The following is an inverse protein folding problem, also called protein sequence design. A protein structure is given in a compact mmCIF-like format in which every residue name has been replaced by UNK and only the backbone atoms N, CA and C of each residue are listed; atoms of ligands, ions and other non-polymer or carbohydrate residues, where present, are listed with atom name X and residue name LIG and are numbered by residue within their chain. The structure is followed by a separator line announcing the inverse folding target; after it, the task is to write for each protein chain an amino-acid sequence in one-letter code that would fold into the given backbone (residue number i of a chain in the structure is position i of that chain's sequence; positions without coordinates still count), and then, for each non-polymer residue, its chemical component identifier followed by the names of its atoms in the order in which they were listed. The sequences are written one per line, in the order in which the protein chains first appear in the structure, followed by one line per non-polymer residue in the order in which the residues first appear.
data_IF_782934928609
#
_entry.id   IF_782934928609
#
_cell.length_a   1.000
_cell.length_b   1.000
_cell.length_c   1.000
_cell.angle_alpha   90.00
_cell.angle_beta   90.00
_cell.angle_gamma   90.00
#
_symmetry.space_group_name_H-M   'P 1'
#
loop_
_entity.id
_entity.type
_entity.pdbx_description
1 polymer ?
#
# COMPACT_ATOMS: atom_id res chain seq x y z
N UNK A 1 -27.64 -4.19 12.81
CA UNK A 1 -26.14 -4.92 12.80
C UNK A 1 -25.26 -5.15 11.09
N UNK A 2 -25.61 -4.12 10.50
CA UNK A 2 -24.65 -4.17 8.96
C UNK A 2 -23.21 -4.46 9.25
N UNK A 3 -22.88 -5.62 9.01
CA UNK A 3 -21.62 -6.19 8.93
C UNK A 3 -20.98 -5.99 7.21
N UNK A 4 -20.22 -4.51 7.25
CA UNK A 4 -20.22 -4.65 6.14
C UNK A 4 -18.53 -5.19 5.93
N UNK A 5 -18.47 -5.52 4.42
CA UNK A 5 -17.63 -6.53 4.04
C UNK A 5 -16.03 -6.05 3.85
N UNK A 6 -15.82 -4.90 4.26
CA UNK A 6 -14.79 -4.55 5.63
C UNK A 6 -14.45 -5.09 6.57
N UNK A 7 -15.33 -5.99 7.41
CA UNK A 7 -14.88 -6.33 8.69
C UNK A 7 -14.11 -7.91 8.15
N UNK A 8 -14.10 -8.31 7.11
CA UNK A 8 -13.74 -9.60 6.94
C UNK A 8 -12.32 -9.48 6.32
N UNK A 9 -11.66 -8.19 5.63
CA UNK A 9 -10.83 -7.79 5.16
C UNK A 9 -9.16 -7.86 6.17
N UNK A 10 -9.61 -6.79 7.24
CA UNK A 10 -8.64 -6.76 8.17
C UNK A 10 -9.13 -7.48 9.76
N UNK A 11 -9.96 -8.22 9.87
CA UNK A 11 -9.92 -8.66 11.68
C UNK A 11 -9.25 -9.79 11.55
N UNK A 12 -8.93 -10.20 10.35
CA UNK A 12 -7.68 -11.37 10.38
C UNK A 12 -6.44 -11.67 11.08
N UNK A 13 -6.08 -10.00 11.62
CA UNK A 13 -5.11 -9.76 12.62
C UNK A 13 -4.67 -7.99 12.69
N UNK A 14 -5.62 -7.80 13.99
CA UNK A 14 -5.26 -6.35 14.56
C UNK A 14 -3.74 -6.68 14.44
N UNK A 15 -3.03 -5.65 14.14
CA UNK A 15 -1.41 -5.98 14.17
C UNK A 15 -0.94 -5.23 15.82
N UNK A 16 -0.97 -6.21 17.07
CA UNK A 16 -1.15 -5.91 18.39
C UNK A 16 0.51 -5.54 18.01
N UNK A 17 0.61 -4.20 19.63
CA UNK A 17 1.97 -3.81 19.83
C UNK A 17 2.93 -4.75 19.88
N UNK A 18 4.14 -4.75 19.50
CA UNK A 18 5.42 -5.58 19.74
C UNK A 18 5.61 -6.70 18.83
N UNK A 19 4.46 -7.52 18.53
CA UNK A 19 4.05 -8.71 17.76
C UNK A 19 5.00 -8.88 16.80
N UNK A 20 4.26 -8.16 15.96
CA UNK A 20 5.01 -7.74 14.67
C UNK A 20 6.55 -7.15 14.28
N UNK A 21 6.61 -6.38 15.65
CA UNK A 21 7.91 -5.99 15.64
C UNK A 21 9.36 -6.84 16.08
N UNK A 22 9.09 -8.06 16.96
CA UNK A 22 9.88 -8.73 17.44
C UNK A 22 10.06 -10.01 16.12
N UNK A 23 9.10 -9.93 15.61
CA UNK A 23 9.22 -11.20 14.23
C UNK A 23 9.73 -9.93 13.05
N UNK A 24 10.23 -9.31 13.03
CA UNK A 24 11.16 -8.38 11.97
C UNK A 24 12.65 -8.38 12.47
N UNK A 25 12.79 -8.49 13.89
CA UNK A 25 13.79 -8.07 15.15
C UNK A 25 14.76 -9.34 14.44
N UNK A 26 14.08 -10.47 14.31
CA UNK A 26 14.61 -11.65 13.81
C UNK A 26 15.48 -12.16 12.27
N UNK A 27 15.03 -11.03 11.35
CA UNK A 27 15.16 -10.94 10.10
C UNK A 27 16.49 -10.04 9.90
N UNK A 28 17.12 -10.28 8.82
CA UNK A 28 17.84 -9.14 8.50
C UNK A 28 17.25 -8.44 7.86
N UNK A 29 17.57 -6.86 8.11
CA UNK A 29 16.09 -6.12 6.91
C UNK A 29 16.28 -5.55 6.10
N UNK A 30 17.46 -6.00 5.20
CA UNK A 30 17.30 -5.69 3.74
C UNK A 30 16.70 -7.14 3.18
N UNK A 31 16.80 -8.43 3.59
CA UNK A 31 15.69 -9.24 3.39
C UNK A 31 14.42 -8.91 3.75
N UNK A 32 14.27 -8.43 4.95
CA UNK A 32 12.51 -7.78 5.19
C UNK A 32 12.57 -6.96 4.14
N UNK A 33 13.36 -5.90 4.03
CA UNK A 33 13.04 -5.07 2.42
C UNK A 33 12.64 -5.51 1.11
N UNK A 34 13.38 -6.84 0.74
CA UNK A 34 13.22 -7.47 -0.51
C UNK A 34 12.03 -7.68 0.00
N UNK A 35 11.42 -8.74 0.61
CA UNK A 35 9.94 -9.18 0.64
C UNK A 35 9.49 -8.07 0.54
N UNK A 36 8.92 -7.09 1.26
CA UNK A 36 8.06 -5.87 0.97
C UNK A 36 7.95 -5.87 -0.54
N UNK A 37 9.08 -5.07 -1.58
CA UNK A 37 9.45 -4.70 -2.37
C UNK A 37 8.96 -6.25 -3.85
N UNK A 38 8.87 -7.58 -3.33
CA UNK A 38 8.81 -8.37 -4.08
C UNK A 38 7.45 -8.82 -4.59
N UNK A 39 6.51 -7.97 -4.34
CA UNK A 39 5.14 -8.08 -4.38
C UNK A 39 5.13 -8.19 -5.51
N UNK A 40 5.37 -9.80 -6.28
CA UNK A 40 4.91 -9.58 -7.91
C UNK A 40 2.96 -10.27 -8.32
N UNK A 41 2.71 -10.55 -6.52
CA UNK A 41 1.36 -10.59 -6.43
C UNK A 41 0.26 -9.74 -6.75
N UNK A 42 -0.57 -9.34 -7.55
CA UNK A 42 -1.84 -8.64 -7.04
C UNK A 42 -2.49 -8.37 -5.84
N UNK A 43 -2.83 -9.61 -4.88
CA UNK A 43 -3.22 -9.80 -3.84
C UNK A 43 -2.51 -9.29 -2.70
N UNK A 44 -3.01 -8.66 -1.43
CA UNK A 44 -2.43 -8.21 -0.25
C UNK A 44 -1.41 -9.44 0.45
N UNK A 45 -0.45 -9.40 0.33
CA UNK A 45 0.82 -10.05 1.22
C UNK A 45 -0.20 -10.58 2.72
N UNK A 46 -0.82 -11.71 2.64
CA UNK A 46 -1.73 -12.12 3.88
C UNK A 46 -0.80 -13.05 4.20
N UNK A 47 0.34 -12.83 5.02
CA UNK A 47 1.69 -13.60 5.76
C UNK A 47 0.53 -14.12 7.64
N UNK A 48 0.80 -15.51 7.23
CA UNK A 48 0.41 -15.35 8.81
C UNK A 48 1.77 -15.25 9.84
N UNK A 49 0.99 -15.13 11.13
CA UNK A 49 1.63 -14.25 12.13
C UNK A 49 2.92 -15.90 12.36
N UNK A 50 4.20 -15.63 12.06
CA UNK A 50 5.39 -16.61 12.77
C UNK A 50 5.75 -17.24 11.44
N UNK A 51 4.94 -16.95 10.22
CA UNK A 51 5.86 -17.19 8.82
C UNK A 51 6.76 -16.43 7.69
N UNK A 52 6.81 -14.69 8.31
CA UNK A 52 7.23 -13.69 7.42
C UNK A 52 9.00 -13.96 7.35
N UNK A 53 9.99 -14.78 8.27
CA UNK A 53 10.78 -15.32 8.47
C UNK A 53 11.07 -16.02 7.24
N UNK A 54 9.97 -17.22 7.19
CA UNK A 54 9.98 -18.17 6.47
C UNK A 54 9.51 -17.43 4.72
N UNK A 55 8.92 -16.68 4.58
CA UNK A 55 8.68 -15.58 3.47
C UNK A 55 10.18 -15.08 2.99
N UNK A 56 10.57 -14.10 4.18
CA UNK A 56 11.93 -13.75 4.02
C UNK A 56 13.26 -13.74 3.17
N UNK A 57 13.56 -15.69 3.73
CA UNK A 57 14.35 -16.68 3.00
C UNK A 57 14.29 -16.92 1.54
N UNK A 58 12.80 -16.63 1.02
CA UNK A 58 12.93 -17.07 -0.51
C UNK A 58 13.97 -15.77 -1.17
N UNK A 59 14.53 -16.28 -1.97
CA UNK A 59 15.69 -15.62 -3.53
C UNK A 59 14.28 -14.59 -3.80
N UNK A 60 14.52 -13.71 -3.59
CA UNK A 60 13.76 -12.45 -4.40
C UNK A 60 14.84 -11.86 -5.21
N UNK A 61 14.10 -11.56 -6.77
CA UNK A 61 14.57 -10.66 -8.03
C UNK A 61 13.85 -9.73 -8.72
N UNK A 62 14.15 -8.50 -7.57
CA UNK A 62 13.88 -7.44 -8.54
C UNK A 62 14.62 -6.45 -9.14
N UNK A 63 14.68 -6.65 -10.48
CA UNK A 63 15.48 -5.76 -11.11
C UNK A 63 15.66 -4.78 -10.63
N UNK A 64 14.56 -3.59 -10.72
CA UNK A 64 14.05 -2.47 -11.17
C UNK A 64 14.55 -1.34 -9.60
N UNK A 65 15.02 -2.48 -8.50
CA UNK A 65 15.62 -2.01 -6.86
C UNK A 65 17.01 -1.28 -7.19
N UNK A 66 17.83 -1.36 -7.67
CA UNK A 66 19.07 -1.38 -8.16
C UNK A 66 20.24 -0.86 -7.00
N UNK A 67 20.01 -2.14 -6.12
CA UNK A 67 21.03 -1.63 -4.05
C UNK A 67 20.69 -1.04 -3.22
N UNK A 68 19.21 -0.53 -3.47
CA UNK A 68 18.70 0.54 -3.05
C UNK A 68 18.24 -0.38 -1.87
N UNK A 69 17.72 -1.34 -1.42
CA UNK A 69 17.71 -2.26 -0.22
C UNK A 69 18.89 -2.02 1.12
N UNK A 70 19.81 -1.77 0.64
CA UNK A 70 21.04 -1.55 1.70
C UNK A 70 20.07 -0.04 2.66
N UNK A 71 19.77 1.13 1.43
CA UNK A 71 19.80 2.29 2.08
C UNK A 71 18.15 2.34 2.62
N UNK A 72 17.31 1.82 2.45
CA UNK A 72 16.35 1.47 3.23
C UNK A 72 16.24 0.72 4.55
N UNK A 73 17.07 -0.59 4.65
CA UNK A 73 17.56 -1.19 5.71
C UNK A 73 18.43 -0.53 6.50
N UNK A 74 19.59 0.49 5.74
CA UNK A 74 20.14 1.33 6.81
C UNK A 74 19.10 2.27 7.55
N UNK A 75 17.92 2.76 6.61
CA UNK A 75 16.96 3.85 7.48
C UNK A 75 16.31 3.19 8.37
N UNK A 76 15.54 1.67 8.48
CA UNK A 76 14.75 1.29 8.96
C UNK A 76 15.81 0.60 10.29
N UNK A 77 16.54 0.09 10.17
CA UNK A 77 17.48 -0.01 11.61
C UNK A 77 17.80 1.06 12.56
N UNK A 78 17.76 2.22 11.65
CA UNK A 78 18.04 3.64 12.55
C UNK A 78 16.20 3.97 13.74
N UNK A 79 15.80 3.34 12.54
CA UNK A 79 14.26 4.02 12.78
C UNK A 79 13.39 3.03 13.84
N UNK A 80 13.51 1.60 13.20
CA UNK A 80 12.47 0.54 13.55
C UNK A 80 11.76 1.01 12.40
N UNK A 81 10.42 -0.27 12.99
CA UNK A 81 8.96 -0.22 11.91
C UNK A 81 8.14 0.20 12.71
N UNK A 82 8.00 0.02 14.27
CA UNK A 82 6.88 0.61 14.94
C UNK A 82 5.84 1.82 14.68
N UNK A 83 6.68 3.07 14.15
CA UNK A 83 6.65 4.47 13.17
C UNK A 83 4.71 3.61 12.51
N UNK A 84 5.79 2.86 11.41
CA UNK A 84 4.86 2.37 9.92
C UNK A 84 3.59 1.45 10.61
N UNK A 85 4.21 0.50 11.39
CA UNK A 85 3.18 -0.42 12.25
C UNK A 85 1.73 0.43 12.82
N UNK A 86 1.97 1.44 12.92
CA UNK A 86 1.09 2.11 14.21
C UNK A 86 -0.12 2.76 13.11
N UNK A 87 0.20 2.45 11.27
CA UNK A 87 -0.39 3.28 10.73
C UNK A 87 -2.26 2.87 10.65
N UNK A 88 -1.46 1.39 10.33
CA UNK A 88 -2.72 0.22 10.81
C UNK A 88 -3.10 -0.38 11.88
N UNK A 89 -2.55 0.10 13.17
CA UNK A 89 -3.00 0.21 14.58
C UNK A 89 -3.90 1.15 14.90
N UNK A 90 -3.87 1.86 13.84
CA UNK A 90 -4.91 3.61 14.44
C UNK A 90 -6.25 3.19 13.32
N UNK A 91 -6.34 2.25 12.38
CA UNK A 91 -7.21 2.49 11.34
C UNK A 91 -8.48 2.53 11.96
N UNK A 92 -9.40 1.77 12.57
CA UNK A 92 -10.35 1.73 13.39
C UNK A 92 -10.53 2.99 13.88
N UNK A 93 -9.52 3.78 14.60
CA UNK A 93 -9.82 4.92 15.47
C UNK A 93 -9.81 6.23 14.28
N UNK A 94 -9.23 5.83 12.87
CA UNK A 94 -9.46 6.74 11.85
C UNK A 94 -10.91 6.66 11.46
N UNK A 95 -11.05 5.36 12.00
CA UNK A 95 -12.39 5.41 10.98
C UNK A 95 -13.49 5.99 11.79
N UNK A 96 -13.26 5.92 13.11
CA UNK A 96 -14.40 6.35 14.02
C UNK A 96 -14.17 7.58 14.37
N UNK A 97 -12.89 8.81 14.24
CA UNK A 97 -12.82 9.94 13.74
C UNK A 97 -13.19 10.50 12.39
N UNK A 98 -13.15 9.86 11.59
CA UNK A 98 -13.81 10.17 10.27
C UNK A 98 -15.02 10.22 10.50
N UNK A 99 -15.83 9.68 11.00
CA UNK A 99 -17.65 9.33 11.05
C UNK A 99 -18.09 11.09 10.86
N UNK A 100 -17.53 12.28 10.92
CA UNK A 100 -17.69 13.61 10.82
C UNK A 100 -18.07 13.84 9.42
N UNK A 101 -17.10 13.23 8.68
CA UNK A 101 -17.66 12.93 7.06
C UNK A 101 -18.28 12.29 6.10
N UNK A 102 -19.12 11.35 6.75
CA UNK A 102 -19.88 10.33 6.51
C UNK A 102 -21.04 10.36 5.65
N UNK A 103 -20.93 11.74 5.17
CA UNK A 103 -22.39 12.28 4.43
C UNK A 103 -21.99 12.81 3.42
N UNK A 104 -22.38 12.79 2.34
CA UNK A 104 -22.60 14.29 1.17
C UNK A 104 -21.63 14.89 0.64
N UNK A 105 -20.09 14.50 1.25
CA UNK A 105 -19.28 15.29 0.81
C UNK A 105 -18.42 14.89 -0.25
N UNK A 106 -18.63 15.05 -1.41
CA UNK A 106 -17.92 14.99 -2.71
C UNK A 106 -16.30 15.87 -2.05
N UNK A 107 -15.04 15.18 -2.70
CA UNK A 107 -14.11 15.78 -2.49
C UNK A 107 -14.50 16.26 -3.94
N UNK A 108 -13.80 18.00 -3.38
CA UNK A 108 -13.75 19.09 -4.74
C UNK A 108 -12.00 19.64 -5.10
N UNK A 109 -11.44 18.54 -4.84
CA UNK A 109 -10.01 18.89 -5.27
C UNK A 109 -9.63 17.40 -6.71
N UNK A 110 -9.59 18.41 -7.73
CA UNK A 110 -8.56 18.38 -9.13
C UNK A 110 -7.50 17.19 -8.48
N UNK A 111 -7.73 16.09 -9.47
CA UNK A 111 -7.14 15.23 -8.93
C UNK A 111 -6.72 14.04 -10.24
N UNK A 112 -5.49 13.49 -10.19
CA UNK A 112 -4.83 12.40 -11.03
C UNK A 112 -4.36 11.21 -10.65
N UNK A 113 -5.33 9.74 -10.81
CA UNK A 113 -4.75 8.80 -9.72
C UNK A 113 -3.93 7.42 -10.85
N UNK A 114 -3.07 6.91 -10.19
CA UNK A 114 -2.49 6.33 -10.82
C UNK A 114 -2.57 5.13 -10.23
N UNK A 115 -2.75 3.72 -10.49
CA UNK A 115 -3.02 2.59 -10.08
C UNK A 115 -2.38 1.68 -10.93
N UNK A 116 -1.45 0.88 -10.14
CA UNK A 116 -1.24 -0.86 -10.60
C UNK A 116 -2.40 -1.37 -10.98
N UNK A 117 -2.30 -2.46 -12.14
CA UNK A 117 -3.34 -2.85 -12.71
C UNK A 117 -3.57 -4.53 -11.98
N UNK A 118 -2.31 -4.81 -11.01
CA UNK A 118 -2.56 -5.87 -10.64
C UNK A 118 -3.47 -5.81 -9.34
N UNK A 119 -3.57 -4.81 -8.57
CA UNK A 119 -4.17 -4.69 -6.89
C UNK A 119 -4.70 -3.13 -7.33
N UNK A 120 -5.71 -3.05 -6.32
CA UNK A 120 -6.60 -1.65 -6.17
C UNK A 120 -7.73 -2.18 -5.96
N UNK A 121 -8.85 -0.78 -5.89
CA UNK A 121 -10.59 -0.94 -5.45
C UNK A 121 -10.82 -1.05 -6.95
N UNK A 122 -10.22 -1.89 -8.10
CA UNK A 122 -10.87 -1.77 -9.80
C UNK A 122 -12.14 -1.90 -9.97
N UNK A 123 -13.15 -2.41 -8.48
CA UNK A 123 -14.89 -2.96 -9.06
C UNK A 123 -15.12 -1.39 -8.42
N UNK A 124 -14.34 -0.58 -7.96
CA UNK A 124 -15.23 0.11 -7.02
C UNK A 124 -14.86 1.94 -8.36
N UNK A 125 -13.63 1.86 -8.91
CA UNK A 125 -13.44 2.75 -9.32
C UNK A 125 -14.82 2.44 -10.82
N UNK A 126 -14.27 0.95 -11.66
CA UNK A 126 -14.94 1.10 -12.97
C UNK A 126 -16.48 0.71 -13.04
N UNK A 127 -16.99 0.81 -11.46
CA UNK A 127 -18.38 0.82 -11.43
C UNK A 127 -18.99 2.28 -11.14
N UNK A 128 -18.43 3.07 -10.82
CA UNK A 128 -18.19 4.93 -11.47
C UNK A 128 -18.69 5.13 -9.65
N UNK A 129 -17.99 4.54 -8.65
CA UNK A 129 -18.46 4.85 -7.40
C UNK A 129 -17.08 5.94 -6.62
N UNK A 130 -15.79 5.79 -7.34
CA UNK A 130 -14.43 7.13 -6.98
C UNK A 130 -15.12 8.46 -8.26
N UNK A 131 -16.05 8.61 -9.03
CA UNK A 131 -15.98 9.62 -9.56
C UNK A 131 -17.44 10.05 -9.23
N UNK A 132 -18.15 9.32 -8.00
CA UNK A 132 -19.29 9.93 -7.46
C UNK A 132 -18.71 10.99 -6.43
N UNK A 133 -17.39 9.95 -5.31
CA UNK A 133 -16.98 10.65 -4.37
C UNK A 133 -16.05 11.63 -4.48
N UNK A 134 -15.15 11.22 -6.12
CA UNK A 134 -14.56 12.69 -6.19
C UNK A 134 -14.96 13.04 -7.85
N UNK A 135 -15.82 13.99 -8.41
CA UNK A 135 -16.17 14.42 -9.53
C UNK A 135 -15.39 15.39 -10.33
N UNK A 136 -14.27 15.56 -9.74
CA UNK A 136 -13.24 16.31 -10.13
C UNK A 136 -11.59 15.68 -10.67
N UNK A 137 -11.78 13.97 -10.33
CA UNK A 137 -11.07 13.86 -10.79
C UNK A 137 -10.70 13.39 -12.17
N UNK A 138 -9.81 14.22 -12.95
CA UNK A 138 -9.76 14.23 -14.38
C UNK A 138 -9.28 12.89 -14.85
N UNK A 139 -8.40 12.11 -15.03
CA UNK A 139 -8.10 10.63 -15.32
C UNK A 139 -8.12 9.99 -14.21
N UNK A 140 -8.34 8.38 -14.42
CA UNK A 140 -7.72 7.46 -13.28
C UNK A 140 -7.02 6.22 -14.85
N UNK A 141 -5.85 6.27 -14.31
CA UNK A 141 -4.65 5.48 -15.15
C UNK A 141 -4.63 4.25 -14.49
N UNK A 142 -4.75 3.37 -15.01
CA UNK A 142 -4.05 1.25 -14.77
C UNK A 142 -3.31 1.11 -15.36
N UNK A 143 -1.67 1.20 -15.07
CA UNK A 143 -0.81 0.62 -14.93
C UNK A 143 -0.62 -0.67 -15.45
N UNK A 144 -0.89 -1.20 -16.48
CA UNK A 144 -0.55 -2.97 -16.45
C UNK A 144 0.71 -3.74 -16.36
N UNK A 145 0.56 -4.73 -15.81
CA UNK A 145 1.68 -5.51 -15.60
C UNK A 145 2.61 -4.26 -14.42
N UNK A 146 2.17 -3.91 -13.84
CA UNK A 146 3.33 -3.28 -12.66
C UNK A 146 2.71 -3.17 -11.63
N UNK A 147 3.78 -3.79 -10.39
CA UNK A 147 3.85 -4.34 -9.33
C UNK A 147 3.33 -2.88 -8.29
N UNK A 148 3.36 -3.18 -6.56
CA UNK A 148 3.01 -2.08 -6.15
C UNK A 148 3.53 -0.60 -6.37
N UNK A 149 4.48 -0.78 -6.20
CA UNK A 149 5.86 0.34 -6.36
C UNK A 149 5.52 0.81 -7.90
N UNK A 150 4.87 1.52 -8.11
CA UNK A 150 4.40 1.92 -9.68
C UNK A 150 5.66 3.00 -10.02
N UNK A 151 5.70 4.14 -8.89
CA UNK A 151 6.00 4.73 -9.28
C UNK A 151 8.03 4.48 -9.34
N UNK A 152 8.60 3.21 -8.83
CA UNK A 152 9.77 3.02 -8.89
C UNK A 152 10.34 1.68 -10.20
N UNK A 153 8.81 0.83 -9.84
CA UNK A 153 9.19 0.19 -11.40
C UNK A 153 8.86 0.50 -12.34
N UNK A 154 7.86 1.49 -12.83
CA UNK A 154 7.70 2.19 -13.70
C UNK A 154 8.06 3.29 -14.09
N UNK A 155 9.12 4.22 -13.60
CA UNK A 155 9.59 5.84 -13.20
C UNK A 155 9.07 6.44 -14.36
N UNK A 156 9.39 6.26 -16.11
CA UNK A 156 9.24 7.09 -17.05
C UNK A 156 7.93 7.32 -17.20
N UNK A 157 7.03 6.06 -17.24
CA UNK A 157 5.33 6.13 -17.32
C UNK A 157 5.00 7.15 -16.00
N UNK A 158 5.24 6.70 -14.99
CA UNK A 158 4.50 7.88 -13.62
C UNK A 158 5.01 8.82 -13.49
N UNK A 159 6.32 9.55 -14.27
CA UNK A 159 6.86 10.62 -14.45
C UNK A 159 6.18 11.69 -15.36
N UNK A 160 5.51 10.82 -16.44
CA UNK A 160 4.72 11.83 -17.47
C UNK A 160 3.46 11.87 -17.00
N UNK A 161 2.87 11.05 -16.70
CA UNK A 161 1.44 11.29 -16.06
C UNK A 161 1.40 12.63 -14.91
N UNK A 162 2.19 12.49 -13.79
CA UNK A 162 3.10 13.96 -13.01
C UNK A 162 3.19 15.30 -13.78
N UNK A 163 4.25 14.91 -15.13
CA UNK A 163 4.23 16.18 -15.75
C UNK A 163 2.51 16.40 -16.66
N UNK A 164 2.11 15.55 -16.56
CA UNK A 164 0.56 15.51 -17.65
C UNK A 164 -0.13 16.64 -16.73
N UNK A 165 -0.34 16.00 -15.57
CA UNK A 165 -1.08 16.49 -14.25
C UNK A 165 -0.66 17.95 -14.11
N UNK A 166 0.33 18.19 -14.03
CA UNK A 166 0.49 19.43 -13.34
C UNK A 166 0.61 21.23 -14.64
N UNK A 167 0.51 20.44 -15.82
CA UNK A 167 -0.07 21.52 -16.84
C UNK A 167 -1.13 22.04 -16.72
N UNK A 168 -2.19 21.83 -15.90
CA UNK A 168 -3.46 22.02 -15.17
C UNK A 168 -3.49 22.86 -14.16
#
# INVERSE_FOLDING_TARGET
MTSSLWTIILRGTMIEPGVMEKEYDEIDTENLMKLCFAQEDPQPAIIPQGAIKQAAGKPITLAFVGGRFKYYADTFKKTGFTGGLNYSRSMDLNWELMGAWTLDRVIDQAACQVHNGRSGPNDYIRKGGFWRDMPLVEDVVIMEGVGHFINEENKEETNKHIQYFDKF
#
